data_IF_669820557176
#
_entry.id   IF_669820557176
#
_cell.length_a   1.000
_cell.length_b   1.000
_cell.length_c   1.000
_cell.angle_alpha   90.00
_cell.angle_beta   90.00
_cell.angle_gamma   90.00
#
_symmetry.space_group_name_H-M   'P 1'
#
loop_
_entity.id
_entity.type
_entity.pdbx_description
1 polymer ?
#
# COMPACT_ATOMS: atom_id res chain seq x y z
N UNK A 1 -30.00 -14.32 25.85
CA UNK A 1 -28.14 -14.22 25.85
C UNK A 1 -27.90 -14.21 24.50
N UNK A 2 -28.41 -15.17 23.68
CA UNK A 2 -27.92 -15.26 22.50
C UNK A 2 -28.39 -13.81 21.64
N UNK A 3 -29.48 -13.31 21.85
CA UNK A 3 -29.54 -12.35 20.75
C UNK A 3 -28.84 -10.86 21.06
N UNK A 4 -28.40 -10.71 22.23
CA UNK A 4 -27.59 -10.09 22.49
C UNK A 4 -25.75 -10.09 21.79
N UNK A 5 -25.66 -11.38 21.26
CA UNK A 5 -24.19 -11.68 21.13
C UNK A 5 -24.31 -11.52 19.67
N UNK A 6 -25.07 -12.03 19.11
CA UNK A 6 -26.36 -11.87 17.81
C UNK A 6 -25.70 -10.41 17.25
N UNK A 7 -26.76 -9.65 18.14
CA UNK A 7 -26.58 -8.35 17.36
C UNK A 7 -25.14 -7.56 17.71
N UNK A 8 -24.44 -8.24 18.72
CA UNK A 8 -22.56 -7.61 19.15
C UNK A 8 -21.84 -7.75 18.01
N UNK A 9 -22.20 -9.11 17.14
CA UNK A 9 -21.29 -9.74 16.23
C UNK A 9 -21.79 -8.58 15.17
N UNK A 10 -22.93 -8.77 14.39
CA UNK A 10 -23.76 -7.76 13.32
C UNK A 10 -22.89 -6.62 13.75
N UNK A 11 -23.12 -5.76 14.40
CA UNK A 11 -22.28 -4.72 14.55
C UNK A 11 -21.17 -4.09 14.21
N UNK A 12 -20.02 -5.57 15.16
CA UNK A 12 -18.92 -5.69 14.71
C UNK A 12 -18.29 -5.71 13.12
N UNK A 13 -19.19 -6.89 12.43
CA UNK A 13 -18.65 -6.88 11.51
C UNK A 13 -19.16 -5.81 10.27
N UNK A 14 -19.97 -5.13 10.60
CA UNK A 14 -20.41 -3.80 9.79
C UNK A 14 -19.35 -2.88 9.94
N UNK A 15 -18.60 -2.55 11.36
CA UNK A 15 -17.51 -1.66 11.39
C UNK A 15 -16.39 -2.37 10.60
N UNK A 16 -16.13 -4.24 10.78
CA UNK A 16 -15.07 -4.56 9.88
C UNK A 16 -15.34 -3.86 8.17
N UNK A 17 -16.43 -4.16 7.67
CA UNK A 17 -16.98 -4.31 6.15
C UNK A 17 -16.66 -3.10 6.30
N UNK A 18 -16.99 -1.59 6.84
CA UNK A 18 -16.38 -0.34 6.68
C UNK A 18 -15.34 0.40 6.44
N UNK A 19 -14.55 -0.77 7.38
CA UNK A 19 -13.11 -0.30 7.75
C UNK A 19 -12.27 -0.99 6.18
N UNK A 20 -12.78 -1.96 5.98
CA UNK A 20 -12.69 -2.81 4.69
C UNK A 20 -12.61 -2.17 3.97
N UNK A 21 -14.04 -1.91 3.14
CA UNK A 21 -13.77 -0.75 1.93
C UNK A 21 -13.52 0.66 2.07
N UNK A 22 -12.68 1.23 3.26
CA UNK A 22 -12.52 2.14 3.18
C UNK A 22 -10.32 2.26 3.17
N UNK A 23 -10.32 1.33 3.10
CA UNK A 23 -8.55 0.48 2.97
C UNK A 23 -8.54 0.38 1.70
N UNK A 24 -9.66 -0.13 1.14
CA UNK A 24 -9.08 -0.41 -0.38
C UNK A 24 -9.10 0.91 -1.06
N UNK A 25 -10.16 1.80 -1.09
CA UNK A 25 -9.97 3.47 -1.47
C UNK A 25 -8.32 3.95 -1.03
N UNK A 26 -7.69 3.57 -0.23
CA UNK A 26 -6.48 4.05 0.64
C UNK A 26 -5.52 3.12 -0.49
N UNK A 27 -5.83 2.03 -1.01
CA UNK A 27 -4.68 1.03 -1.09
C UNK A 27 -4.33 1.57 -2.85
N UNK A 28 -5.32 2.40 -2.97
CA UNK A 28 -5.27 2.92 -4.63
C UNK A 28 -4.39 4.25 -4.55
N UNK A 29 -4.93 4.80 -3.63
CA UNK A 29 -4.21 6.44 -3.85
C UNK A 29 -2.86 5.92 -3.04
N UNK A 30 -2.66 4.92 -1.80
CA UNK A 30 -1.30 4.68 -1.76
C UNK A 30 -0.51 4.06 -3.19
N UNK A 31 -0.60 3.24 -3.58
CA UNK A 31 0.31 2.68 -4.85
C UNK A 31 0.05 3.61 -6.06
N UNK A 32 -0.81 4.53 -6.49
CA UNK A 32 -0.92 5.79 -7.22
C UNK A 32 0.01 6.97 -6.70
N UNK A 33 0.28 7.17 -5.72
CA UNK A 33 1.39 8.07 -5.21
C UNK A 33 2.60 7.76 -4.87
N UNK A 34 2.50 6.27 -4.68
CA UNK A 34 4.16 5.63 -4.23
C UNK A 34 4.77 5.37 -5.60
N UNK A 35 3.84 5.23 -6.58
CA UNK A 35 3.97 4.89 -8.01
C UNK A 35 4.60 6.04 -8.93
N UNK A 36 4.08 6.89 -8.53
CA UNK A 36 4.57 8.85 -8.81
C UNK A 36 5.79 8.85 -8.06
N UNK A 37 6.18 8.55 -6.90
CA UNK A 37 7.15 8.78 -6.65
C UNK A 37 8.44 7.90 -7.32
N UNK A 38 7.95 6.44 -7.29
CA UNK A 38 9.15 5.92 -7.92
C UNK A 38 9.47 6.64 -9.50
N UNK A 39 8.42 6.86 -10.40
CA UNK A 39 8.30 7.36 -11.29
C UNK A 39 9.51 8.85 -11.68
N UNK A 40 9.01 9.70 -10.53
CA UNK A 40 9.94 10.40 -10.52
C UNK A 40 11.38 10.24 -10.32
N UNK A 41 11.36 9.61 -9.00
CA UNK A 41 13.00 8.77 -8.66
C UNK A 41 13.64 8.46 -10.11
N UNK A 42 13.52 7.22 -10.67
CA UNK A 42 13.67 7.19 -12.14
C UNK A 42 14.04 8.13 -13.02
N UNK A 43 13.14 8.94 -13.46
CA UNK A 43 13.24 10.37 -14.59
C UNK A 43 14.53 11.50 -13.86
N UNK A 44 13.74 11.89 -12.48
CA UNK A 44 14.98 13.10 -12.05
C UNK A 44 16.43 12.32 -11.35
N UNK A 45 16.44 11.13 -11.00
CA UNK A 45 18.02 10.67 -10.54
C UNK A 45 18.33 9.39 -11.86
N UNK A 46 17.73 9.29 -12.53
CA UNK A 46 18.16 8.56 -13.65
C UNK A 46 18.33 6.98 -13.30
N UNK A 47 17.60 6.54 -11.76
CA UNK A 47 17.50 5.38 -11.30
C UNK A 47 16.74 4.10 -12.04
N UNK A 48 17.18 3.05 -12.01
CA UNK A 48 17.40 2.06 -13.01
C UNK A 48 16.03 1.00 -12.74
N UNK A 49 15.27 1.31 -11.39
CA UNK A 49 14.22 0.40 -10.60
C UNK A 49 13.56 0.09 -11.74
N UNK A 50 13.64 -1.15 -11.66
CA UNK A 50 12.56 -1.78 -12.15
C UNK A 50 11.50 -2.11 -11.48
N UNK A 51 10.03 -1.68 -12.03
CA UNK A 51 8.66 -1.73 -12.24
C UNK A 51 8.34 -2.82 -12.11
N UNK A 52 8.43 -3.98 -11.28
CA UNK A 52 8.25 -5.36 -11.22
C UNK A 52 6.82 -5.79 -10.12
N UNK A 53 6.05 -6.32 -10.37
CA UNK A 53 4.71 -6.43 -9.14
C UNK A 53 5.18 -6.70 -8.11
N UNK A 54 6.94 -6.84 -7.40
CA UNK A 54 6.87 -6.96 -6.23
C UNK A 54 7.02 -5.73 -5.78
N UNK A 55 7.13 -4.68 -6.49
CA UNK A 55 7.49 -3.10 -6.31
C UNK A 55 6.23 -2.43 -6.39
N UNK A 56 5.62 -2.90 -7.20
CA UNK A 56 3.80 -2.49 -7.02
C UNK A 56 3.22 -2.97 -5.76
N UNK A 57 3.32 -4.04 -5.49
CA UNK A 57 3.14 -4.49 -3.89
C UNK A 57 3.36 -3.81 -2.72
N UNK A 58 4.80 -3.90 -2.93
CA UNK A 58 4.99 -2.90 -1.64
C UNK A 58 4.94 -1.18 -1.62
N UNK A 59 4.91 -1.00 -2.59
CA UNK A 59 3.82 0.51 -3.13
C UNK A 59 2.43 0.67 -2.56
N UNK A 60 1.43 -0.45 -2.58
CA UNK A 60 0.60 -0.76 -2.29
C UNK A 60 -0.06 -0.86 -0.87
N UNK A 61 0.68 -1.26 -0.48
CA UNK A 61 0.80 -1.90 1.22
C UNK A 61 0.96 -0.95 1.70
N UNK A 62 2.36 -0.36 1.72
CA UNK A 62 3.26 0.93 2.25
C UNK A 62 3.23 2.15 1.52
N UNK A 63 2.65 2.59 0.28
CA UNK A 63 2.16 3.85 0.01
C UNK A 63 3.78 4.29 -0.21
N UNK A 64 3.67 5.72 0.25
CA UNK A 64 4.42 6.53 0.20
C UNK A 64 5.94 6.10 0.68
N UNK A 65 5.67 5.67 2.28
CA UNK A 65 6.54 4.71 3.02
C UNK A 65 7.30 3.72 2.22
N UNK A 66 6.64 2.62 1.66
CA UNK A 66 7.15 1.46 0.54
C UNK A 66 7.53 2.01 -0.73
N UNK A 67 7.27 3.24 -1.31
CA UNK A 67 8.51 3.83 -2.11
C UNK A 67 9.76 4.08 -1.90
N UNK A 68 9.36 4.91 -0.70
CA UNK A 68 10.66 5.42 0.00
C UNK A 68 11.86 4.42 0.25
N UNK A 69 11.41 2.92 0.98
CA UNK A 69 12.08 1.76 0.80
C UNK A 69 12.59 1.32 -0.51
N UNK A 70 11.89 0.91 -1.55
CA UNK A 70 12.37 0.45 -2.61
C UNK A 70 13.59 1.95 -3.24
N UNK A 71 13.25 3.18 -3.29
CA UNK A 71 14.36 3.87 -3.45
C UNK A 71 15.60 3.58 -2.44
N UNK A 72 15.44 3.06 -1.27
CA UNK A 72 16.38 2.89 -0.53
C UNK A 72 17.46 1.67 -0.98
N UNK A 73 16.01 0.65 -0.79
CA UNK A 73 16.75 -0.43 -1.18
C UNK A 73 17.93 -1.02 -2.60
N UNK A 74 17.49 0.29 -3.54
CA UNK A 74 17.99 0.35 -5.43
C UNK A 74 19.43 1.48 -4.38
N UNK A 75 19.81 1.81 -3.81
CA UNK A 75 20.80 2.72 -3.46
C UNK A 75 21.42 1.80 -2.99
N UNK A 76 21.05 1.51 -1.86
CA UNK A 76 22.33 0.29 -1.20
C UNK A 76 21.98 -1.15 -2.20
N UNK A 77 21.55 -1.12 -3.50
CA UNK A 77 22.42 -2.62 -4.52
C UNK A 77 21.81 -3.65 -3.94
N UNK A 78 20.99 -3.79 -3.18
CA UNK A 78 20.37 -5.42 -2.21
C UNK A 78 19.40 -5.71 -3.75
N UNK A 79 18.69 -4.83 -4.31
CA UNK A 79 16.95 -4.88 -4.73
C UNK A 79 16.67 -3.88 -5.35
N UNK A 80 15.71 -3.71 -6.63
CA UNK A 80 15.43 -3.31 -7.34
C UNK A 80 16.08 -2.59 -8.79
#
# INVERSE_FOLDING_TARGET
MLDIIILLAAVLAVIAVYYFLKTVKHLIVNTVLGLIILALSKFVFGMGIKITTTVILISAIGGVPGALLVILLHLMGVAF
#
